data_IF_375553156859
#
_entry.id   IF_375553156859
#
_cell.length_a   1.000
_cell.length_b   1.000
_cell.length_c   1.000
_cell.angle_alpha   90.00
_cell.angle_beta   90.00
_cell.angle_gamma   90.00
#
_symmetry.space_group_name_H-M   'P 1'
#
loop_
_entity.id
_entity.type
_entity.pdbx_description
1 polymer ?
#
# COMPACT_ATOMS: atom_id res chain seq x y z
N UNK A 1 22.17 -2.94 -28.32
CA UNK A 1 20.60 -2.65 -28.42
C UNK A 1 19.33 -3.08 -27.93
N UNK A 2 18.78 -2.14 -27.23
CA UNK A 2 17.31 -2.49 -26.82
C UNK A 2 17.04 -3.26 -25.39
N UNK A 3 17.05 -2.84 -24.51
CA UNK A 3 15.61 -2.12 -24.11
C UNK A 3 15.44 -1.09 -22.69
N UNK A 4 15.18 -0.08 -23.20
CA UNK A 4 14.42 0.41 -22.86
C UNK A 4 13.90 0.08 -20.73
N UNK A 5 14.87 1.47 -20.44
CA UNK A 5 14.47 2.25 -19.44
C UNK A 5 13.00 3.00 -19.00
N UNK A 6 12.02 1.79 -19.07
CA UNK A 6 10.90 2.19 -18.47
C UNK A 6 10.88 1.88 -17.01
N UNK A 7 10.55 3.12 -15.99
CA UNK A 7 10.59 2.46 -14.72
C UNK A 7 8.94 2.42 -14.38
N UNK A 8 9.09 1.12 -14.14
CA UNK A 8 7.55 0.31 -13.94
C UNK A 8 6.93 1.51 -12.58
N UNK A 9 6.04 2.11 -12.48
CA UNK A 9 5.41 2.73 -12.08
C UNK A 9 4.93 1.58 -11.34
N UNK A 10 4.82 1.34 -10.28
CA UNK A 10 4.54 0.51 -9.16
C UNK A 10 3.36 1.34 -8.55
N UNK A 11 1.89 0.60 -8.58
CA UNK A 11 0.67 1.13 -8.01
C UNK A 11 1.05 1.13 -6.25
N UNK A 12 0.25 2.03 -5.99
CA UNK A 12 -0.11 2.03 -4.34
C UNK A 12 -0.08 0.29 -3.64
N UNK A 13 -1.20 0.04 -4.62
CA UNK A 13 -1.59 -1.09 -4.02
C UNK A 13 -0.13 -2.31 -4.25
N UNK A 14 0.44 -2.53 -5.33
CA UNK A 14 1.57 -3.43 -5.33
C UNK A 14 2.61 -2.57 -4.23
N UNK A 15 2.83 -1.92 -4.06
CA UNK A 15 3.78 -1.31 -3.23
C UNK A 15 3.20 -1.86 -1.63
N UNK A 16 1.62 -1.55 -1.13
CA UNK A 16 1.01 -1.97 0.38
C UNK A 16 1.27 -3.85 0.24
N UNK A 17 0.68 -4.61 -0.97
CA UNK A 17 1.19 -6.08 -1.30
C UNK A 17 2.01 -6.38 -0.64
N UNK A 18 3.45 -5.94 -1.42
CA UNK A 18 4.58 -6.26 -1.86
C UNK A 18 5.09 -5.99 0.10
N UNK A 19 5.17 -5.08 0.70
CA UNK A 19 4.95 -4.65 2.65
C UNK A 19 4.55 -5.77 3.44
N UNK A 20 3.24 -5.82 3.10
CA UNK A 20 2.71 -7.03 3.98
C UNK A 20 2.83 -7.95 3.72
N UNK A 21 3.54 -8.39 2.44
CA UNK A 21 3.70 -10.03 2.36
C UNK A 21 5.00 -10.44 2.94
N UNK A 22 6.13 -9.36 2.97
CA UNK A 22 7.43 -9.48 3.62
C UNK A 22 7.33 -9.24 5.24
N UNK A 23 6.16 -8.49 5.50
CA UNK A 23 6.36 -7.68 6.86
C UNK A 23 5.15 -8.03 7.42
N UNK A 24 4.46 -8.41 8.78
CA UNK A 24 2.98 -8.15 8.98
C UNK A 24 3.35 -6.89 9.96
N UNK A 25 2.55 -5.65 9.16
CA UNK A 25 2.84 -4.35 9.80
C UNK A 25 2.07 -4.19 10.62
N UNK A 26 1.80 -3.68 11.95
CA UNK A 26 0.66 -2.98 12.98
C UNK A 26 0.01 -1.94 12.10
N UNK A 27 -1.21 -1.06 12.33
CA UNK A 27 -1.45 0.35 11.28
C UNK A 27 -0.37 1.68 11.74
N UNK A 28 -0.13 1.94 12.94
CA UNK A 28 0.78 2.63 13.15
C UNK A 28 2.20 2.55 11.98
N UNK A 29 2.73 1.19 11.98
CA UNK A 29 4.01 0.88 11.33
C UNK A 29 3.55 1.43 9.33
N UNK A 30 2.14 0.71 9.11
CA UNK A 30 1.87 1.09 7.65
C UNK A 30 1.51 2.14 7.40
N UNK A 31 0.96 3.15 8.47
CA UNK A 31 0.58 4.40 7.44
C UNK A 31 1.97 5.20 8.19
N UNK A 32 3.15 5.05 8.54
CA UNK A 32 4.20 5.52 8.83
C UNK A 32 4.71 5.29 7.22
N UNK A 33 4.77 4.17 6.63
CA UNK A 33 5.21 4.22 5.31
C UNK A 33 5.02 4.85 4.14
N UNK A 34 3.21 5.37 4.57
CA UNK A 34 2.69 6.40 3.33
C UNK A 34 2.34 7.71 3.79
N UNK A 35 3.03 8.08 4.93
CA UNK A 35 2.58 9.70 5.98
C UNK A 35 2.96 10.85 4.51
N UNK A 36 3.24 10.23 4.20
CA UNK A 36 3.19 11.72 2.41
C UNK A 36 1.49 11.62 1.70
N UNK A 37 0.23 10.63 2.07
CA UNK A 37 -0.63 10.64 1.34
C UNK A 37 -1.55 10.85 2.90
N UNK A 38 -3.21 11.39 2.57
CA UNK A 38 -3.83 11.55 3.41
C UNK A 38 -3.88 12.49 5.12
N UNK A 39 -3.57 13.68 4.35
CA UNK A 39 -2.89 15.01 5.21
C UNK A 39 -4.27 14.61 6.44
N UNK A 40 -3.94 15.14 7.55
CA UNK A 40 -5.04 15.21 8.65
C UNK A 40 -4.95 13.55 9.48
N UNK A 41 -4.44 12.60 8.76
CA UNK A 41 -4.72 11.24 9.68
C UNK A 41 -3.20 11.09 10.48
N UNK A 42 -3.63 10.56 11.62
CA UNK A 42 -2.82 9.61 12.28
C UNK A 42 -1.92 8.45 11.55
N UNK A 43 -1.10 8.11 11.88
CA UNK A 43 -0.27 7.15 11.11
C UNK A 43 -1.68 5.80 11.56
N UNK A 44 -2.17 5.33 13.04
CA UNK A 44 -2.85 4.35 13.08
C UNK A 44 -4.18 4.55 12.05
N UNK A 45 -4.47 5.59 11.94
CA UNK A 45 -6.04 6.08 10.80
C UNK A 45 -5.82 5.48 9.58
N UNK A 46 -4.42 5.99 8.95
CA UNK A 46 -3.73 5.73 7.85
C UNK A 46 -3.81 4.55 7.74
N UNK A 47 -2.94 3.72 8.48
CA UNK A 47 -2.45 2.38 8.23
C UNK A 47 -4.03 1.67 7.92
N UNK A 48 -4.87 1.60 8.90
CA UNK A 48 -6.03 1.05 9.42
C UNK A 48 -6.93 1.38 7.66
N UNK A 49 -7.01 2.67 6.83
CA UNK A 49 -7.64 3.09 6.28
C UNK A 49 -6.95 2.16 5.07
N UNK A 50 -5.71 1.87 4.86
CA UNK A 50 -5.10 1.14 3.64
C UNK A 50 -5.53 -0.27 3.75
N UNK A 51 -5.33 -0.84 5.35
CA UNK A 51 -5.66 -2.33 5.14
C UNK A 51 -6.88 -2.56 4.96
N UNK A 52 -8.13 -1.60 5.40
CA UNK A 52 -9.78 -1.80 4.84
C UNK A 52 -9.80 -1.84 3.05
N UNK A 53 -8.90 -0.79 2.59
CA UNK A 53 -9.01 -0.35 1.08
C UNK A 53 -8.16 -1.87 0.80
N UNK A 54 -7.28 -2.19 0.97
CA UNK A 54 -6.71 -3.44 0.53
C UNK A 54 -7.36 -4.83 0.69
N UNK A 55 -8.34 -4.68 1.51
CA UNK A 55 -9.50 -6.24 1.80
C UNK A 55 -10.29 -5.73 0.82
N UNK A 56 -11.15 -4.99 0.69
CA UNK A 56 -12.06 -4.77 -0.02
C UNK A 56 -11.28 -5.18 -1.99
N UNK A 57 -10.09 -4.12 -2.00
CA UNK A 57 -9.91 -4.22 -3.18
C UNK A 57 -9.55 -6.07 -3.99
N UNK A 58 -9.09 -6.77 -2.68
CA UNK A 58 -8.87 -7.93 -2.97
C UNK A 58 -10.20 -8.82 -2.96
N UNK A 59 -10.97 -8.68 -2.06
CA UNK A 59 -12.11 -9.48 -2.34
C UNK A 59 -13.08 -9.00 -3.52
N UNK A 60 -13.05 -7.96 -4.30
CA UNK A 60 -13.22 -7.23 -5.48
C UNK A 60 -13.09 -7.99 -6.55
N UNK A 61 -11.49 -7.95 -6.68
CA UNK A 61 -10.23 -9.02 -7.42
C UNK A 61 -10.80 -10.12 -7.73
N UNK A 62 -11.43 -11.32 -6.86
CA UNK A 62 -11.27 -12.57 -6.68
C UNK A 62 -12.89 -13.13 -7.33
N UNK A 63 -14.00 -12.03 -7.22
CA UNK A 63 -15.16 -12.36 -7.68
C UNK A 63 -14.88 -12.15 -9.12
#
# INVERSE_FOLDING_TARGET
MLRSSSRERSSIIDTVIKILSEYPLCDNCLGRCFAKLGYGLDNKERGKAIKTFLILYLDHKIK
#
